data_IF_370534225936
#
_entry.id   IF_370534225936
#
_cell.length_a   1.000
_cell.length_b   1.000
_cell.length_c   1.000
_cell.angle_alpha   90.00
_cell.angle_beta   90.00
_cell.angle_gamma   90.00
#
_symmetry.space_group_name_H-M   'P 1'
#
loop_
_entity.id
_entity.type
_entity.pdbx_description
1 polymer ?
#
# COMPACT_ATOMS: atom_id res chain seq x y z
N UNK A 1 -41.62 -13.83 49.14
CA UNK A 1 -41.53 -12.38 49.02
C UNK A 1 -40.71 -12.80 47.23
N UNK A 2 -41.15 -12.20 47.02
CA UNK A 2 -40.74 -11.51 45.71
C UNK A 2 -39.39 -10.44 45.23
N UNK A 3 -38.46 -10.73 45.14
CA UNK A 3 -37.02 -9.67 44.83
C UNK A 3 -37.65 -8.55 44.02
N UNK A 4 -38.15 -7.06 44.29
CA UNK A 4 -37.87 -6.31 43.01
C UNK A 4 -36.63 -5.91 42.38
N UNK A 5 -36.42 -6.50 41.42
CA UNK A 5 -35.30 -5.85 40.44
C UNK A 5 -35.41 -4.00 40.16
N UNK A 6 -34.49 -3.61 41.31
CA UNK A 6 -34.30 -1.93 41.12
C UNK A 6 -33.27 -1.79 39.59
N UNK A 7 -34.68 -0.88 38.89
CA UNK A 7 -34.39 -0.86 37.54
C UNK A 7 -33.70 0.59 38.01
N UNK A 8 -32.01 0.62 37.46
CA UNK A 8 -31.10 2.13 37.65
C UNK A 8 -31.75 2.82 36.31
N UNK A 9 -31.82 4.25 37.26
CA UNK A 9 -31.91 5.01 36.01
C UNK A 9 -31.57 5.20 34.47
N UNK A 10 -31.95 5.26 33.30
CA UNK A 10 -31.09 6.48 32.43
C UNK A 10 -30.76 6.93 32.65
N UNK A 11 -29.07 6.76 32.05
CA UNK A 11 -28.11 8.14 32.51
C UNK A 11 -28.34 8.94 30.98
N UNK A 12 -28.37 10.02 30.68
CA UNK A 12 -27.77 10.59 29.40
C UNK A 12 -26.67 10.90 29.47
N UNK A 13 -26.03 10.15 28.72
CA UNK A 13 -24.30 10.37 28.64
C UNK A 13 -24.25 11.23 26.82
N UNK A 14 -23.61 12.87 26.95
CA UNK A 14 -22.97 13.22 25.98
C UNK A 14 -21.88 12.11 25.28
N UNK A 15 -22.59 11.51 23.64
CA UNK A 15 -21.38 10.90 23.46
C UNK A 15 -20.58 11.63 22.06
N UNK A 16 -19.53 12.32 22.55
CA UNK A 16 -19.02 13.15 20.90
C UNK A 16 -18.62 12.24 19.56
N UNK A 17 -19.46 12.92 18.85
CA UNK A 17 -19.22 12.04 17.67
C UNK A 17 -17.65 11.95 17.30
N UNK A 18 -17.48 11.06 16.33
CA UNK A 18 -16.02 10.91 15.69
C UNK A 18 -16.04 12.05 14.59
N UNK A 19 -15.03 12.75 14.48
CA UNK A 19 -15.36 13.65 13.24
C UNK A 19 -14.06 13.41 12.57
N UNK A 20 -14.59 12.27 11.59
CA UNK A 20 -14.20 11.54 10.31
C UNK A 20 -13.90 12.93 8.89
N UNK A 21 -12.82 12.81 8.90
CA UNK A 21 -12.63 13.79 7.59
C UNK A 21 -11.89 12.90 6.76
N UNK A 22 -12.00 13.94 5.38
CA UNK A 22 -11.12 13.10 3.76
C UNK A 22 -10.79 14.11 3.40
N UNK A 23 -8.56 13.90 3.19
CA UNK A 23 -8.37 14.47 2.14
C UNK A 23 -7.96 14.06 1.18
N UNK A 24 -7.75 15.23 -0.15
CA UNK A 24 -6.82 14.34 -1.23
C UNK A 24 -5.44 14.54 -1.30
N UNK A 25 -4.62 13.86 -1.21
CA UNK A 25 -3.00 13.91 -1.33
C UNK A 25 -2.64 13.03 -2.52
N UNK A 26 -1.48 14.26 -3.01
CA UNK A 26 -0.77 13.31 -4.51
C UNK A 26 0.67 13.25 -3.66
N UNK A 27 0.83 11.87 -4.33
CA UNK A 27 2.01 11.29 -3.83
C UNK A 27 3.33 11.50 -5.46
N UNK A 28 4.43 12.17 -4.99
CA UNK A 28 5.32 12.38 -6.11
C UNK A 28 6.31 11.42 -6.42
N UNK A 29 6.55 10.70 -7.25
CA UNK A 29 7.76 9.08 -6.72
C UNK A 29 9.35 10.57 -6.99
N UNK A 30 9.89 10.54 -5.79
CA UNK A 30 11.23 10.77 -5.89
C UNK A 30 12.07 9.55 -6.97
N UNK A 31 11.89 8.62 -6.59
CA UNK A 31 12.50 7.51 -7.27
C UNK A 31 11.38 6.41 -7.72
N UNK A 32 11.72 5.35 -8.47
CA UNK A 32 11.58 4.49 -9.62
C UNK A 32 10.32 3.39 -8.92
N UNK A 33 9.23 3.24 -8.66
CA UNK A 33 8.04 2.35 -8.40
C UNK A 33 8.23 0.80 -8.93
N UNK A 34 8.60 -0.34 -8.39
CA UNK A 34 8.70 -1.15 -8.57
C UNK A 34 7.62 -1.90 -7.92
N UNK A 35 6.66 -2.59 -9.20
CA UNK A 35 5.15 -3.61 -8.36
C UNK A 35 5.44 -5.36 -8.20
N UNK A 36 5.29 -5.65 -7.78
CA UNK A 36 5.77 -7.36 -7.39
C UNK A 36 3.90 -7.63 -7.24
N UNK A 37 2.95 -7.94 -7.65
CA UNK A 37 1.67 -8.95 -7.85
C UNK A 37 2.22 -10.35 -7.57
N UNK A 38 1.51 -10.74 -6.61
CA UNK A 38 1.75 -12.47 -6.88
C UNK A 38 0.94 -12.94 -7.96
N UNK A 39 1.68 -13.46 -8.61
CA UNK A 39 1.04 -14.73 -9.77
C UNK A 39 0.11 -15.31 -9.14
N UNK A 40 -1.13 -15.67 -9.80
CA UNK A 40 -1.77 -16.84 -10.03
C UNK A 40 -1.22 -18.04 -9.75
N UNK A 41 -0.20 -18.48 -10.52
CA UNK A 41 0.67 -19.77 -11.14
C UNK A 41 1.26 -19.53 -9.17
N UNK A 42 2.11 -18.52 -8.43
CA UNK A 42 2.67 -18.96 -7.39
C UNK A 42 1.78 -19.18 -6.23
N UNK A 43 0.28 -18.36 -6.80
CA UNK A 43 -0.41 -18.91 -5.65
C UNK A 43 -1.33 -19.78 -5.68
N UNK A 44 -1.52 -20.59 -6.76
CA UNK A 44 -1.85 -22.10 -7.07
C UNK A 44 -0.68 -23.05 -6.21
N UNK A 45 0.63 -22.57 -6.63
CA UNK A 45 1.82 -23.19 -5.94
C UNK A 45 1.98 -23.41 -4.66
N UNK A 46 1.76 -22.39 -3.99
CA UNK A 46 1.49 -22.25 -2.30
C UNK A 46 0.11 -22.98 -1.77
N UNK A 47 -0.97 -23.21 -2.17
CA UNK A 47 -1.92 -23.71 -2.25
C UNK A 47 -1.94 -25.42 -2.60
N UNK A 48 -1.07 -25.95 -3.50
CA UNK A 48 -0.84 -27.08 -4.07
C UNK A 48 0.18 -27.95 -2.97
N UNK A 49 1.46 -26.78 -2.48
CA UNK A 49 1.88 -27.39 -1.49
C UNK A 49 1.27 -27.23 -0.31
N UNK A 50 0.31 -26.49 0.11
CA UNK A 50 -0.53 -26.59 1.82
C UNK A 50 -1.46 -27.95 1.34
N UNK A 51 -1.54 -28.73 0.36
CA UNK A 51 -3.00 -29.41 0.22
C UNK A 51 -1.81 -31.06 0.23
N UNK A 52 -0.36 -31.05 0.14
CA UNK A 52 0.35 -32.06 0.19
C UNK A 52 0.34 -32.75 -1.54
N UNK A 53 0.31 -31.97 -2.10
CA UNK A 53 0.10 -32.34 -3.46
C UNK A 53 1.83 -32.72 -4.35
N UNK A 54 2.40 -33.39 -5.18
CA UNK A 54 3.46 -33.44 -5.64
C UNK A 54 3.72 -32.55 -6.23
N UNK A 55 5.04 -31.96 -6.32
CA UNK A 55 5.93 -30.89 -6.44
C UNK A 55 6.17 -31.39 -7.79
N UNK A 56 5.01 -30.05 -9.06
CA UNK A 56 5.10 -29.88 -10.30
C UNK A 56 6.47 -29.86 -10.83
N UNK A 57 7.18 -30.45 -12.05
CA UNK A 57 8.38 -29.56 -12.55
C UNK A 57 7.92 -28.40 -13.35
N UNK A 58 9.09 -27.55 -12.98
CA UNK A 58 9.22 -25.97 -12.89
C UNK A 58 9.52 -25.54 -14.45
N UNK A 59 8.49 -25.24 -15.33
CA UNK A 59 8.23 -24.68 -16.62
C UNK A 59 9.14 -23.94 -16.76
N UNK A 60 9.57 -23.56 -18.04
CA UNK A 60 10.88 -23.01 -18.64
C UNK A 60 9.96 -21.29 -18.09
N UNK A 61 10.58 -20.07 -17.57
CA UNK A 61 9.96 -19.01 -17.30
C UNK A 61 9.90 -17.83 -18.56
N UNK A 62 8.65 -17.74 -19.10
CA UNK A 62 8.19 -16.65 -20.49
C UNK A 62 8.55 -15.05 -19.26
N UNK A 63 9.40 -14.49 -19.84
CA UNK A 63 9.77 -13.28 -19.20
C UNK A 63 8.14 -12.31 -19.29
N UNK A 64 7.84 -12.28 -20.64
CA UNK A 64 6.35 -11.66 -20.84
C UNK A 64 5.63 -11.77 -19.89
N UNK A 65 4.85 -13.16 -19.56
CA UNK A 65 3.98 -13.81 -18.41
C UNK A 65 4.26 -13.27 -17.20
N UNK A 66 5.58 -13.36 -17.05
CA UNK A 66 6.07 -13.07 -15.75
C UNK A 66 6.12 -11.80 -15.03
N UNK A 67 6.23 -10.89 -16.12
CA UNK A 67 5.85 -9.06 -15.90
C UNK A 67 4.73 -8.77 -15.94
N UNK A 68 4.09 -9.42 -16.86
CA UNK A 68 2.26 -9.35 -17.17
C UNK A 68 1.69 -9.76 -15.61
N UNK A 69 1.95 -10.66 -15.53
CA UNK A 69 0.99 -11.14 -13.77
C UNK A 69 1.76 -10.77 -12.20
N UNK A 70 3.03 -9.34 -12.58
CA UNK A 70 3.63 -8.93 -11.18
C UNK A 70 2.39 -7.43 -11.92
N UNK A 71 1.71 -6.80 -12.53
CA UNK A 71 1.51 -5.64 -12.89
C UNK A 71 -0.35 -5.56 -12.07
N UNK A 72 -0.64 -5.17 -11.77
CA UNK A 72 -1.98 -4.60 -11.14
C UNK A 72 -2.41 -3.98 -12.65
N UNK A 73 -2.97 -4.44 -13.80
CA UNK A 73 -3.70 -3.86 -14.46
C UNK A 73 -5.15 -3.57 -14.69
N UNK A 74 -5.29 -2.63 -14.96
CA UNK A 74 -6.64 -2.95 -14.81
C UNK A 74 -7.57 -2.49 -16.88
N UNK A 75 -8.62 -2.64 -16.80
CA UNK A 75 -9.54 -3.14 -18.29
C UNK A 75 -9.30 -2.28 -19.20
N UNK A 76 -9.07 -0.97 -18.58
CA UNK A 76 -8.67 0.48 -19.38
C UNK A 76 -7.46 0.99 -19.64
N UNK A 77 -6.71 -0.66 -19.39
CA UNK A 77 -5.01 -0.17 -19.62
C UNK A 77 -4.30 0.69 -18.32
N UNK A 78 -5.13 1.22 -17.37
CA UNK A 78 -4.23 1.92 -16.54
C UNK A 78 -3.77 1.13 -15.09
N UNK A 79 -3.23 1.23 -14.84
CA UNK A 79 -1.98 0.58 -14.16
C UNK A 79 -2.58 0.63 -12.18
N UNK A 80 -2.92 -0.09 -11.22
CA UNK A 80 -2.93 0.27 -9.90
C UNK A 80 -1.83 0.02 -9.09
N UNK A 81 -1.85 0.99 -8.06
CA UNK A 81 -0.90 0.48 -6.59
C UNK A 81 -1.79 -0.07 -5.55
N UNK A 82 -1.98 -1.21 -4.69
CA UNK A 82 -2.66 -1.57 -3.73
C UNK A 82 -2.81 -0.14 -2.51
N UNK A 83 -3.70 0.38 -2.38
CA UNK A 83 -4.08 1.23 -1.34
C UNK A 83 -3.67 1.01 -0.26
N UNK A 84 -3.49 -0.15 0.30
CA UNK A 84 -3.57 -0.80 1.45
C UNK A 84 -1.39 -0.62 1.97
N UNK A 85 -0.73 -0.68 0.33
CA UNK A 85 0.49 -0.50 0.59
C UNK A 85 0.90 0.78 0.74
N UNK A 86 -0.20 1.99 0.34
CA UNK A 86 0.26 3.25 0.97
C UNK A 86 -0.07 3.57 2.24
N UNK A 87 -1.10 3.09 2.71
CA UNK A 87 -0.92 2.99 4.65
C UNK A 87 -0.32 2.21 4.96
N UNK A 88 0.02 1.64 4.66
CA UNK A 88 1.56 0.43 5.50
C UNK A 88 2.40 1.36 5.68
N UNK A 89 2.85 2.19 4.30
CA UNK A 89 4.38 3.42 4.14
C UNK A 89 3.88 3.93 5.51
N UNK A 90 2.53 4.85 5.52
CA UNK A 90 2.18 5.66 6.71
C UNK A 90 2.56 5.43 7.99
N UNK A 91 1.61 4.15 8.15
CA UNK A 91 1.94 3.71 9.11
C UNK A 91 3.36 3.17 9.70
N UNK A 92 4.28 2.85 8.85
CA UNK A 92 5.40 2.59 8.95
C UNK A 92 6.06 3.47 9.53
N UNK A 93 6.12 4.85 8.98
CA UNK A 93 6.73 5.94 9.39
C UNK A 93 6.47 6.63 10.85
N UNK A 94 5.57 6.12 11.44
CA UNK A 94 5.00 5.97 12.51
C UNK A 94 6.47 6.35 13.61
N UNK A 95 7.77 5.57 13.53
CA UNK A 95 8.64 5.34 13.66
C UNK A 95 9.48 6.47 13.69
N UNK A 96 9.56 7.34 12.87
CA UNK A 96 10.24 8.64 12.96
C UNK A 96 9.40 9.77 13.26
N UNK A 97 8.23 9.65 13.81
CA UNK A 97 7.39 10.84 14.57
C UNK A 97 6.75 10.53 15.95
N UNK A 98 7.19 11.54 16.57
CA UNK A 98 6.70 11.46 18.09
C UNK A 98 5.25 11.66 18.31
N UNK A 99 4.38 11.23 19.02
CA UNK A 99 3.24 11.28 19.44
C UNK A 99 2.25 10.80 18.55
N UNK A 100 2.53 9.88 17.43
CA UNK A 100 1.93 9.07 17.16
C UNK A 100 2.48 7.19 16.48
N UNK A 101 1.55 6.58 17.74
CA UNK A 101 2.03 5.18 17.43
C UNK A 101 1.48 4.70 16.06
N UNK A 102 2.14 3.37 15.80
CA UNK A 102 1.59 3.07 14.89
C UNK A 102 0.22 2.18 15.18
N UNK A 103 -0.15 1.34 16.06
CA UNK A 103 -1.16 1.13 16.21
C UNK A 103 -2.30 2.17 16.06
N UNK A 104 -1.94 3.31 16.71
CA UNK A 104 -3.34 4.61 16.78
C UNK A 104 -3.32 4.40 14.66
N UNK A 105 -2.11 4.96 14.39
CA UNK A 105 -2.08 5.33 12.93
C UNK A 105 -3.24 4.07 12.11
N UNK A 106 -3.32 2.78 12.61
CA UNK A 106 -3.81 1.86 11.72
C UNK A 106 -5.29 1.77 11.97
N UNK A 107 -5.69 2.40 13.49
CA UNK A 107 -6.93 2.65 13.43
C UNK A 107 -7.60 3.72 12.90
N UNK A 108 -6.61 4.59 13.06
CA UNK A 108 -7.16 6.13 12.84
C UNK A 108 -7.13 7.05 10.76
N UNK A 109 -6.41 6.17 10.62
CA UNK A 109 -6.08 6.08 8.48
C UNK A 109 -6.52 5.45 8.33
N UNK A 110 -7.45 5.74 7.01
CA UNK A 110 -7.49 5.09 6.00
C UNK A 110 -7.60 5.42 4.77
N UNK A 111 -6.64 5.10 3.45
CA UNK A 111 -6.40 4.77 2.23
C UNK A 111 -7.75 4.56 1.48
N UNK A 112 -8.79 5.47 0.60
CA UNK A 112 -9.46 5.16 -0.14
C UNK A 112 -8.89 4.30 -1.42
N UNK A 113 -9.64 3.42 -1.63
CA UNK A 113 -9.62 3.18 -3.27
C UNK A 113 -10.38 3.95 -4.09
N UNK A 114 -10.02 3.98 -5.61
CA UNK A 114 -9.97 4.59 -6.71
C UNK A 114 -10.71 3.39 -7.39
N UNK A 115 -10.34 2.14 -7.15
CA UNK A 115 -10.91 0.89 -7.96
C UNK A 115 -10.48 -0.43 -7.26
N UNK A 116 -11.55 -1.43 -7.60
CA UNK A 116 -10.67 -2.62 -7.62
C UNK A 116 -10.76 -3.79 -8.68
N UNK A 117 -9.75 -4.71 -8.58
CA UNK A 117 -8.96 -5.26 -9.66
C UNK A 117 -10.28 -6.78 -9.67
N UNK A 118 -10.31 -7.54 -11.12
CA UNK A 118 -10.76 -8.79 -10.77
C UNK A 118 -10.15 -10.06 -9.96
N UNK A 119 -9.41 -9.87 -8.85
CA UNK A 119 -8.69 -10.60 -8.05
C UNK A 119 -9.71 -9.61 -6.49
N UNK A 120 -9.98 -9.14 -6.58
CA UNK A 120 -10.69 -8.01 -5.08
C UNK A 120 -9.79 -7.21 -4.51
N UNK A 121 -8.38 -6.64 -4.97
CA UNK A 121 -7.58 -6.13 -4.74
C UNK A 121 -7.59 -4.52 -4.83
N UNK A 122 -7.71 -3.95 -3.45
CA UNK A 122 -8.29 -2.08 -3.72
C UNK A 122 -7.24 -1.51 -3.89
N UNK A 123 -7.13 -0.99 -5.25
CA UNK A 123 -6.24 0.19 -5.89
C UNK A 123 -6.30 1.31 -5.69
N UNK A 124 -5.34 1.93 -5.91
CA UNK A 124 -5.51 3.78 -6.50
C UNK A 124 -4.35 3.55 -7.74
N UNK A 125 -4.45 4.68 -8.22
CA UNK A 125 -3.90 4.81 -9.97
C UNK A 125 -2.99 5.37 -9.89
N UNK A 126 -1.97 4.78 -10.75
CA UNK A 126 -0.76 4.59 -11.03
C UNK A 126 -0.72 5.72 -12.27
N UNK A 127 -0.29 7.34 -12.28
CA UNK A 127 0.00 8.09 -13.35
C UNK A 127 1.48 8.29 -13.68
N UNK A 128 1.98 8.34 -14.52
CA UNK A 128 3.15 8.86 -14.97
C UNK A 128 3.85 7.70 -16.41
N UNK A 129 4.74 7.74 -16.58
CA UNK A 129 5.51 6.57 -17.32
C UNK A 129 5.83 5.58 -17.05
N UNK A 130 5.87 4.54 -17.95
CA UNK A 130 5.35 3.07 -18.12
C UNK A 130 4.47 2.44 -17.67
N UNK A 131 3.98 0.96 -17.35
CA UNK A 131 5.49 0.20 -16.88
C UNK A 131 6.38 -0.36 -17.96
N UNK A 132 7.38 -0.51 -17.41
CA UNK A 132 8.96 -0.84 -18.04
C UNK A 132 9.01 -2.07 -17.32
N UNK A 133 10.04 -2.77 -18.68
CA UNK A 133 10.39 -4.16 -17.93
C UNK A 133 11.46 -4.49 -17.53
N UNK A 134 11.30 -4.41 -15.88
CA UNK A 134 12.72 -4.43 -15.37
C UNK A 134 13.26 -6.23 -15.15
N UNK A 135 14.71 -6.17 -15.15
CA UNK A 135 15.39 -7.76 -15.05
C UNK A 135 16.07 -7.25 -13.26
N UNK A 136 15.88 -8.30 -12.50
CA UNK A 136 16.16 -8.63 -11.28
C UNK A 136 16.89 -9.95 -11.16
N UNK A 137 18.31 -9.63 -10.74
CA UNK A 137 18.95 -11.30 -9.86
C UNK A 137 18.43 -10.83 -8.70
N UNK A 138 17.31 -11.68 -8.27
CA UNK A 138 16.98 -12.00 -6.66
C UNK A 138 17.62 -13.35 -6.33
N UNK A 139 18.04 -13.15 -5.06
CA UNK A 139 18.59 -14.36 -3.87
C UNK A 139 17.02 -15.15 -3.78
N UNK A 140 16.77 -16.38 -3.48
CA UNK A 140 15.94 -16.99 -2.82
C UNK A 140 16.28 -17.82 -1.63
N UNK A 141 15.11 -18.61 -0.74
CA UNK A 141 15.93 -19.46 -0.22
C UNK A 141 17.16 -20.20 -0.31
N UNK A 142 17.98 -20.51 0.58
CA UNK A 142 19.22 -21.80 0.41
C UNK A 142 20.05 -21.34 -0.89
N UNK A 143 20.26 -19.98 -0.68
CA UNK A 143 21.26 -19.00 -1.75
C UNK A 143 21.08 -19.73 -3.05
N UNK A 144 20.09 -19.93 -3.73
CA UNK A 144 20.03 -19.86 -4.98
C UNK A 144 19.77 -18.57 -5.25
N UNK A 145 20.01 -18.30 -6.90
CA UNK A 145 19.56 -17.35 -7.41
C UNK A 145 19.01 -17.42 -8.30
N UNK A 146 17.81 -16.55 -8.48
CA UNK A 146 16.48 -16.59 -9.95
C UNK A 146 16.62 -14.92 -10.41
N UNK A 147 15.84 -15.16 -11.74
CA UNK A 147 15.86 -14.25 -12.27
C UNK A 147 14.24 -13.60 -12.36
N UNK A 148 14.25 -12.49 -11.86
CA UNK A 148 12.75 -12.14 -11.80
C UNK A 148 12.29 -10.32 -13.01
N UNK A 149 10.97 -10.84 -13.75
CA UNK A 149 10.80 -9.85 -14.41
C UNK A 149 9.60 -8.77 -14.04
N UNK A 150 10.26 -7.85 -12.93
CA UNK A 150 8.83 -6.62 -13.12
C UNK A 150 8.55 -5.91 -13.38
N UNK A 151 7.42 -4.55 -13.48
CA UNK A 151 6.90 -3.38 -13.69
C UNK A 151 7.57 -2.59 -13.02
N UNK A 152 8.48 -1.87 -13.74
CA UNK A 152 9.22 -0.24 -12.58
C UNK A 152 8.29 0.65 -13.87
N UNK A 153 7.63 2.01 -13.14
CA UNK A 153 8.02 3.12 -13.09
C UNK A 153 8.86 4.21 -12.52
N UNK A 154 9.13 5.02 -13.94
CA UNK A 154 10.39 5.71 -13.41
C UNK A 154 9.77 7.08 -12.85
N UNK A 155 8.74 7.71 -13.82
CA UNK A 155 8.31 8.89 -13.50
C UNK A 155 6.65 8.20 -12.99
N UNK A 156 6.45 8.43 -11.27
CA UNK A 156 5.09 8.63 -11.19
C UNK A 156 4.66 9.28 -10.29
N UNK A 157 3.38 9.36 -10.22
CA UNK A 157 1.89 10.00 -9.25
C UNK A 157 1.31 9.44 -8.79
N UNK A 158 0.46 9.48 -7.41
CA UNK A 158 -0.56 8.65 -7.11
C UNK A 158 -1.23 9.90 -6.53
N UNK A 159 -2.44 10.00 -6.87
CA UNK A 159 -3.66 10.57 -5.96
C UNK A 159 -4.66 9.37 -5.17
N UNK A 160 -4.32 9.91 -3.97
CA UNK A 160 -5.42 9.07 -2.51
C UNK A 160 -6.13 10.18 -1.77
N UNK A 161 -7.37 9.57 -1.53
CA UNK A 161 -8.22 9.99 -0.73
C UNK A 161 -7.95 9.66 0.33
N UNK A 162 -7.70 10.03 1.70
CA UNK A 162 -7.52 9.80 2.81
C UNK A 162 -8.25 10.44 3.83
N UNK A 163 -9.31 8.93 4.30
CA UNK A 163 -10.14 9.83 5.81
C UNK A 163 -9.38 9.07 6.99
N UNK A 164 -9.81 9.77 7.58
CA UNK A 164 -9.11 9.98 8.77
C UNK A 164 -9.97 10.73 9.85
N UNK A 165 -9.72 10.30 11.52
CA UNK A 165 -10.53 10.55 12.54
C UNK A 165 -9.62 12.15 13.28
N UNK A 166 -10.67 13.01 12.93
CA UNK A 166 -9.58 14.76 13.42
C UNK A 166 -9.50 14.87 14.52
N UNK A 167 -10.25 14.21 15.58
CA UNK A 167 -10.01 14.17 16.87
C UNK A 167 -8.88 13.69 17.36
N UNK A 168 -7.95 12.61 16.82
CA UNK A 168 -7.00 11.97 16.70
C UNK A 168 -5.54 12.58 16.08
N UNK A 169 -5.77 12.88 15.30
CA UNK A 169 -4.84 13.04 14.20
C UNK A 169 -5.27 14.58 13.06
N UNK A 170 -4.63 15.36 13.37
CA UNK A 170 -4.92 16.68 12.35
C UNK A 170 -4.32 16.62 11.20
N UNK A 171 -5.16 17.51 10.11
CA UNK A 171 -4.76 16.93 8.71
C UNK A 171 -3.23 17.52 8.47
N UNK A 172 -2.13 18.44 9.44
CA UNK A 172 -1.18 18.69 9.17
C UNK A 172 -0.06 17.74 9.84
N UNK A 173 -0.33 16.98 10.70
CA UNK A 173 0.03 15.65 11.46
C UNK A 173 0.18 14.75 10.50
N UNK A 174 -1.29 14.39 9.39
CA UNK A 174 -1.50 13.40 8.40
C UNK A 174 -0.19 13.67 7.29
N UNK A 175 -0.83 15.09 7.03
CA UNK A 175 0.13 15.56 5.37
C UNK A 175 1.76 15.24 6.51
N UNK A 176 2.39 15.51 7.27
CA UNK A 176 3.63 15.30 7.88
C UNK A 176 4.36 14.16 8.09
N UNK A 177 3.55 13.47 8.16
CA UNK A 177 3.67 11.81 8.04
C UNK A 177 3.71 11.20 7.12
N UNK A 178 2.51 11.95 5.95
CA UNK A 178 2.82 10.92 4.73
C UNK A 178 4.01 11.50 3.87
N UNK A 179 4.46 12.92 3.98
CA UNK A 179 6.23 13.40 3.88
C UNK A 179 7.28 11.88 4.65
N UNK A 180 7.38 11.75 5.66
CA UNK A 180 7.91 11.33 6.34
C UNK A 180 7.66 9.46 5.73
N UNK A 181 6.76 8.90 5.87
CA UNK A 181 6.23 8.12 4.75
C UNK A 181 7.26 7.86 3.68
N UNK A 182 6.97 8.81 2.74
CA UNK A 182 7.90 8.77 1.39
C UNK A 182 9.03 9.43 1.96
N UNK A 183 9.59 9.96 2.84
CA UNK A 183 11.57 9.98 2.51
C UNK A 183 12.12 9.03 3.50
N UNK A 184 11.44 8.01 4.70
CA UNK A 184 12.04 6.73 4.79
C UNK A 184 11.68 5.94 4.91
N UNK A 185 10.89 5.20 4.06
CA UNK A 185 9.69 4.29 4.41
C UNK A 185 9.67 3.76 2.66
N UNK A 186 9.28 4.69 2.32
CA UNK A 186 8.78 4.18 0.70
C UNK A 186 7.32 3.78 0.59
N UNK A 187 7.11 3.41 -0.97
CA UNK A 187 6.36 2.45 -1.51
C UNK A 187 6.44 1.10 -2.32
N UNK A 188 6.02 0.67 -2.54
CA UNK A 188 6.25 -0.93 -3.42
C UNK A 188 7.86 -2.07 -3.33
N UNK A 189 8.23 -2.23 -3.93
CA UNK A 189 8.99 -3.11 -3.92
C UNK A 189 10.56 -2.69 -3.87
N UNK A 190 11.49 -3.03 -2.66
CA UNK A 190 12.74 -2.18 -2.90
C UNK A 190 12.88 -1.27 -1.98
N UNK A 191 11.84 -0.74 -1.77
CA UNK A 191 11.75 0.53 -0.49
C UNK A 191 12.57 0.49 0.64
N UNK A 192 12.94 1.45 1.31
CA UNK A 192 13.99 1.31 2.50
C UNK A 192 13.00 0.77 3.70
N UNK A 193 11.78 1.41 3.80
CA UNK A 193 11.06 0.36 4.74
C UNK A 193 11.17 -0.76 4.57
N UNK A 194 11.03 -1.80 3.24
CA UNK A 194 11.19 -3.25 3.34
C UNK A 194 11.82 -4.05 4.18
N UNK A 195 10.94 -5.14 4.88
CA UNK A 195 11.67 -5.59 5.80
C UNK A 195 13.06 -6.94 5.65
N UNK A 196 13.29 -7.03 3.99
CA UNK A 196 14.06 -7.31 3.24
C UNK A 196 14.48 -6.91 1.85
N UNK A 197 15.61 -6.98 1.42
CA UNK A 197 16.04 -6.61 -0.26
C UNK A 197 15.66 -4.89 0.00
N UNK A 198 16.22 -4.04 1.08
CA UNK A 198 15.86 -2.44 0.80
C UNK A 198 17.15 -1.91 -0.07
N UNK A 199 16.51 -1.11 -1.04
CA UNK A 199 16.79 -0.66 -1.61
C UNK A 199 16.14 1.17 -1.79
N UNK A 200 16.72 2.07 -2.28
CA UNK A 200 16.08 3.26 -2.15
C UNK A 200 15.04 3.83 -3.38
N UNK A 201 14.04 2.69 -3.20
CA UNK A 201 12.84 2.67 -4.34
C UNK A 201 11.68 3.27 -3.97
N UNK A 202 10.64 3.64 -4.43
CA UNK A 202 9.44 4.00 -4.27
C UNK A 202 9.76 5.17 -3.08
N UNK A 203 10.34 6.02 -2.95
CA UNK A 203 10.38 7.25 -2.49
C UNK A 203 9.60 7.75 -3.32
N UNK A 204 8.86 8.88 -2.25
CA UNK A 204 8.12 10.39 -2.51
C UNK A 204 8.40 11.50 -1.56
N UNK A 205 7.43 12.30 -2.14
CA UNK A 205 7.53 13.50 -1.51
C UNK A 205 5.42 14.02 -2.11
N UNK A 206 4.96 14.94 -0.65
CA UNK A 206 3.37 15.19 -0.64
C UNK A 206 3.65 16.63 -2.04
N UNK A 207 3.02 16.36 -3.15
CA UNK A 207 3.43 17.69 -3.97
C UNK A 207 2.45 18.97 -3.07
N UNK A 208 3.02 19.83 -3.78
CA UNK A 208 2.54 21.45 -3.13
C UNK A 208 3.06 22.14 -4.02
N UNK A 209 2.33 23.32 -4.27
CA UNK A 209 2.18 24.65 -4.82
C UNK A 209 1.57 24.05 -6.65
N UNK A 210 2.24 24.31 -7.63
CA UNK A 210 2.09 23.65 -8.81
C UNK A 210 2.15 22.57 -9.24
N UNK A 211 2.76 22.10 -8.70
CA UNK A 211 2.63 19.99 -8.76
C UNK A 211 1.49 19.62 -8.16
N UNK A 212 0.37 20.52 -7.52
CA UNK A 212 -0.82 20.04 -7.23
C UNK A 212 -2.19 20.34 -8.25
N UNK A 213 -1.82 21.84 -9.11
CA UNK A 213 -2.47 22.13 -10.69
C UNK A 213 -2.23 21.61 -11.35
N UNK A 214 -0.70 20.79 -11.54
CA UNK A 214 -0.32 19.68 -12.72
C UNK A 214 -1.11 18.68 -12.07
N UNK A 215 -1.73 18.02 -11.05
CA UNK A 215 -2.02 16.99 -10.58
C UNK A 215 -4.08 16.61 -10.61
N UNK A 216 -4.34 17.95 -10.99
CA UNK A 216 -5.54 17.88 -11.07
C UNK A 216 -6.61 17.68 -12.33
#
# INVERSE_FOLDING_TARGET
MATKTEQLPPIAVNIPKPNIQTIEIVLVGDARLVLHKWSEKAIGEMEDKRAGKARKKKEPVNPQEQYEAAMYSLPDGSQGFPAGGVKKSAVNACRYTEGITMVMARGVIFVERDVVDDDGNDLVLIHGDGPYMRRDMVRIAMGTTDIRYRPEFRTWKIKVRVRFNANIITAEQLINLFNLAGHHVGIGEGRPGAPKNTMDWGLFHIATGEELEEAA
#
